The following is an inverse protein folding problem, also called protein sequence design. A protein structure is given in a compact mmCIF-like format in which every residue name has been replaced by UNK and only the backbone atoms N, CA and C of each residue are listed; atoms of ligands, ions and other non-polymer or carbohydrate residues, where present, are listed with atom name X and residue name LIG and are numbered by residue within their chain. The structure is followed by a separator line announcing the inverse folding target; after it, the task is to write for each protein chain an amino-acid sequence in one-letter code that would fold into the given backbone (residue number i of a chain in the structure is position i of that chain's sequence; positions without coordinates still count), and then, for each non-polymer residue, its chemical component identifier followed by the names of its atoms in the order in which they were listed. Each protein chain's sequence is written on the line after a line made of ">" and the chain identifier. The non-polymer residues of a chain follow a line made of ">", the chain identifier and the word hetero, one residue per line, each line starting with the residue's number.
data_IF_251555626917
#
_entry.id   IF_251555626917
#
_cell.length_a   1.000
_cell.length_b   1.000
_cell.length_c   1.000
_cell.angle_alpha   90.00
_cell.angle_beta   90.00
_cell.angle_gamma   90.00
#
_symmetry.space_group_name_H-M   'P 1'
#
loop_
_entity.id
_entity.type
_entity.pdbx_description
1 polymer ?
#
# COMPACT_ATOMS: atom_id res chain seq x y z
N UNK A 1 4.87 -32.87 29.03
CA UNK A 1 3.83 -31.31 29.26
C UNK A 1 4.92 -30.64 30.03
N UNK A 2 5.75 -29.03 29.93
CA UNK A 2 6.70 -28.58 30.67
C UNK A 2 5.81 -27.57 31.91
N UNK A 3 5.65 -27.80 32.95
CA UNK A 3 4.96 -27.47 34.18
C UNK A 3 6.18 -26.17 34.19
N UNK A 4 5.45 -24.78 34.13
CA UNK A 4 6.62 -23.47 34.93
C UNK A 4 6.40 -23.71 36.15
N UNK A 5 7.05 -23.97 37.12
CA UNK A 5 7.14 -23.45 38.59
C UNK A 5 7.28 -22.24 38.57
N UNK A 6 5.63 -21.72 39.08
CA UNK A 6 5.62 -20.25 39.17
C UNK A 6 6.13 -19.95 40.53
N UNK A 7 7.40 -19.59 40.58
CA UNK A 7 7.73 -18.62 41.74
C UNK A 7 7.14 -17.12 42.17
N UNK A 8 7.50 -16.51 43.03
CA UNK A 8 6.96 -14.62 43.60
C UNK A 8 8.05 -14.09 42.95
N UNK A 9 9.14 -14.47 42.31
CA UNK A 9 9.98 -14.03 41.25
C UNK A 9 9.96 -14.31 39.81
N UNK A 10 9.53 -15.25 39.58
CA UNK A 10 9.22 -15.60 37.84
C UNK A 10 7.87 -15.10 37.36
N UNK A 11 6.43 -14.83 38.19
CA UNK A 11 5.65 -14.31 38.39
C UNK A 11 5.46 -13.52 37.55
N UNK A 12 6.32 -12.34 37.39
CA UNK A 12 5.98 -11.28 36.22
C UNK A 12 6.95 -11.50 34.95
N UNK A 13 8.30 -12.14 35.10
CA UNK A 13 8.44 -13.03 33.57
C UNK A 13 7.55 -13.87 33.06
N UNK A 14 6.74 -14.56 33.56
CA UNK A 14 5.96 -15.22 32.97
C UNK A 14 4.90 -14.67 32.67
N UNK A 15 3.96 -13.56 33.26
CA UNK A 15 3.13 -12.50 32.66
C UNK A 15 3.45 -11.79 31.57
N UNK A 16 4.87 -11.39 31.61
CA UNK A 16 5.51 -10.65 30.75
C UNK A 16 5.59 -11.52 29.12
N UNK A 17 6.28 -12.90 29.84
CA UNK A 17 6.01 -13.80 28.54
C UNK A 17 5.23 -14.17 27.68
N UNK A 18 3.91 -14.30 28.31
CA UNK A 18 2.50 -14.65 28.04
C UNK A 18 2.16 -13.11 27.41
N UNK A 19 2.08 -12.16 27.97
CA UNK A 19 1.70 -11.42 27.12
C UNK A 19 2.48 -10.77 26.02
N UNK A 20 3.45 -10.94 25.49
CA UNK A 20 4.31 -10.55 24.53
C UNK A 20 3.93 -11.39 23.79
N UNK A 21 3.54 -13.32 23.95
CA UNK A 21 3.51 -14.57 23.13
C UNK A 21 1.40 -14.03 22.82
N UNK A 22 0.90 -13.58 23.44
CA UNK A 22 -0.17 -13.19 22.98
C UNK A 22 -1.03 -12.11 22.32
N UNK A 23 -0.37 -10.81 22.90
CA UNK A 23 -0.51 -9.72 22.43
C UNK A 23 0.00 -9.32 21.09
N UNK A 24 1.38 -10.22 20.66
CA UNK A 24 1.63 -9.96 19.55
C UNK A 24 0.80 -10.47 18.62
N UNK A 25 0.40 -11.63 18.96
CA UNK A 25 -0.26 -12.49 18.12
C UNK A 25 -1.59 -11.87 17.27
N UNK A 26 -2.21 -11.25 18.30
CA UNK A 26 -3.75 -10.67 18.19
C UNK A 26 -3.12 -9.70 17.56
N UNK A 27 -2.02 -8.70 17.39
CA UNK A 27 -1.58 -7.79 16.91
C UNK A 27 -1.31 -7.83 15.18
N UNK A 28 -0.66 -9.12 15.41
CA UNK A 28 -0.40 -9.76 14.14
C UNK A 28 -1.78 -10.52 13.42
N UNK A 29 -2.41 -11.12 13.78
CA UNK A 29 -3.97 -11.41 13.37
C UNK A 29 -4.69 -9.96 12.70
N UNK A 30 -4.60 -8.91 13.57
CA UNK A 30 -5.53 -7.50 13.50
C UNK A 30 -4.80 -6.85 12.16
N UNK A 31 -3.40 -7.33 12.23
CA UNK A 31 -2.74 -6.43 10.74
C UNK A 31 -3.06 -7.59 9.87
N UNK A 32 -3.17 -8.62 9.93
CA UNK A 32 -3.30 -9.52 9.20
C UNK A 32 -4.67 -9.44 8.13
N UNK A 33 -5.91 -9.26 9.05
CA UNK A 33 -6.80 -9.25 8.87
C UNK A 33 -7.28 -8.07 7.95
N UNK A 34 -6.97 -6.72 8.31
CA UNK A 34 -6.26 -5.12 7.94
C UNK A 34 -5.90 -5.36 6.24
N UNK A 35 -4.50 -6.76 6.29
CA UNK A 35 -3.76 -6.60 4.75
C UNK A 35 -4.65 -7.20 3.83
N UNK A 36 -5.81 -8.16 4.80
CA UNK A 36 -6.84 -9.15 3.63
C UNK A 36 -7.39 -7.94 3.02
N UNK A 37 -8.25 -7.05 4.09
CA UNK A 37 -9.47 -6.78 4.15
C UNK A 37 -9.67 -5.28 3.09
N UNK A 38 -7.88 -4.38 3.25
CA UNK A 38 -7.42 -2.92 2.47
C UNK A 38 -7.83 -2.98 1.14
N UNK A 39 -8.49 -2.40 0.69
CA UNK A 39 -8.78 -1.99 -1.00
C UNK A 39 -8.99 -0.63 -1.08
N UNK A 40 -8.24 0.25 -2.32
CA UNK A 40 -8.44 1.20 -2.88
C UNK A 40 -10.19 1.95 -2.39
N UNK A 41 -10.23 2.95 -2.44
CA UNK A 41 -11.64 3.79 -2.44
C UNK A 41 -12.11 3.51 -4.00
N UNK A 42 -11.71 3.97 -4.82
CA UNK A 42 -11.53 3.60 -6.21
C UNK A 42 -10.40 3.09 -7.61
N UNK A 43 -10.60 3.08 -8.09
CA UNK A 43 -9.88 2.81 -9.26
C UNK A 43 -8.68 3.93 -9.38
N UNK A 44 -9.48 5.22 -9.04
CA UNK A 44 -8.17 6.13 -9.53
C UNK A 44 -6.39 6.18 -8.84
N UNK A 45 -5.41 6.54 -9.45
CA UNK A 45 -4.69 6.27 -9.04
C UNK A 45 -4.05 6.91 -7.70
N UNK A 46 -4.53 8.06 -7.41
CA UNK A 46 -4.83 8.74 -5.95
C UNK A 46 -4.72 7.25 -4.75
N UNK A 47 -6.18 6.67 -4.95
CA UNK A 47 -6.44 6.11 -4.39
C UNK A 47 -6.06 4.35 -3.74
N UNK A 48 -5.37 4.07 -5.06
CA UNK A 48 -4.25 3.16 -5.28
C UNK A 48 -2.94 3.40 -4.64
N UNK A 49 -2.75 4.16 -4.88
CA UNK A 49 -1.45 4.86 -3.88
C UNK A 49 -1.08 4.98 -2.19
N UNK A 50 -2.50 5.55 -1.69
CA UNK A 50 -3.06 5.07 -0.66
C UNK A 50 -3.13 4.01 -0.09
N UNK A 51 -3.12 2.78 -0.70
CA UNK A 51 -3.51 1.74 -0.62
C UNK A 51 -2.06 1.45 -0.44
N UNK A 52 -1.54 1.17 -1.67
CA UNK A 52 -0.08 1.00 -1.45
C UNK A 52 0.92 1.11 -0.60
N UNK A 53 0.50 2.65 -0.19
CA UNK A 53 1.80 2.78 0.93
C UNK A 53 1.38 2.29 2.38
N UNK A 54 0.17 2.20 2.48
CA UNK A 54 -0.68 1.60 3.48
C UNK A 54 -0.05 -0.34 3.44
N UNK A 55 0.16 -0.94 2.46
CA UNK A 55 0.06 -2.07 1.87
C UNK A 55 1.74 -2.09 2.40
N UNK A 56 2.41 -1.32 2.06
CA UNK A 56 3.71 -1.39 2.42
C UNK A 56 4.11 -1.30 3.75
N UNK A 57 3.48 -0.99 4.57
CA UNK A 57 3.58 -0.20 6.02
C UNK A 57 3.54 -1.08 6.34
N UNK A 58 2.22 -2.27 6.28
CA UNK A 58 1.96 -3.35 6.98
C UNK A 58 2.87 -4.62 6.46
N UNK A 59 3.42 -4.59 5.21
CA UNK A 59 4.62 -5.95 4.97
C UNK A 59 5.65 -5.52 5.85
N UNK A 60 6.48 -4.29 6.12
CA UNK A 60 7.38 -4.05 6.83
C UNK A 60 6.97 -4.32 8.65
N UNK A 61 5.80 -3.62 8.74
CA UNK A 61 5.46 -4.47 10.09
C UNK A 61 5.41 -5.99 10.58
N UNK A 62 4.96 -6.78 9.46
CA UNK A 62 5.27 -8.01 9.49
C UNK A 62 6.41 -8.34 9.69
N UNK A 63 7.59 -8.27 8.54
CA UNK A 63 8.50 -8.58 8.77
C UNK A 63 9.47 -8.08 9.75
N UNK A 64 9.13 -7.05 10.76
CA UNK A 64 9.50 -6.80 12.19
C UNK A 64 8.89 -7.49 13.44
N UNK A 65 8.48 -8.03 13.09
CA UNK A 65 7.21 -9.16 14.06
C UNK A 65 8.01 -10.37 14.04
N UNK A 66 9.01 -10.59 12.93
CA UNK A 66 9.42 -11.64 12.53
C UNK A 66 8.48 -12.38 11.82
N UNK A 67 7.18 -12.05 11.14
CA UNK A 67 6.41 -12.92 10.14
C UNK A 67 7.10 -13.03 8.35
N UNK A 68 7.06 -14.59 8.02
CA UNK A 68 7.33 -15.13 6.74
C UNK A 68 6.38 -14.32 5.80
N UNK A 69 6.89 -12.65 5.11
CA UNK A 69 6.06 -12.15 4.56
C UNK A 69 6.22 -11.93 2.87
N UNK A 70 7.55 -12.78 2.46
CA UNK A 70 8.21 -13.26 1.59
C UNK A 70 7.57 -14.65 0.76
N UNK A 71 6.16 -14.67 0.81
CA UNK A 71 5.77 -15.72 0.24
C UNK A 71 4.97 -15.85 -0.56
N UNK A 72 4.53 -16.70 -0.90
CA UNK A 72 3.45 -16.71 -2.63
C UNK A 72 2.00 -16.39 -2.42
N UNK A 73 1.48 -16.83 -0.98
CA UNK A 73 0.52 -16.30 -0.60
C UNK A 73 0.21 -14.75 -0.42
N UNK A 74 1.29 -14.42 0.06
CA UNK A 74 1.37 -12.94 0.66
C UNK A 74 1.75 -11.73 -0.41
N UNK A 75 2.65 -12.15 -1.51
CA UNK A 75 2.58 -11.75 -2.97
C UNK A 75 1.60 -11.54 -3.52
N UNK A 76 0.55 -12.99 -4.17
CA UNK A 76 -0.43 -12.89 -4.56
C UNK A 76 -1.38 -11.86 -3.67
N UNK A 77 -1.83 -11.83 -2.86
CA UNK A 77 -2.82 -11.45 -1.94
C UNK A 77 -2.70 -9.79 -1.96
N UNK A 78 -1.45 -9.25 -1.77
CA UNK A 78 -0.97 -8.01 -2.04
C UNK A 78 -0.95 -7.48 -3.84
N UNK A 79 -0.53 -8.41 -4.54
CA UNK A 79 -0.70 -7.93 -6.05
C UNK A 79 -2.40 -8.13 -6.82
N UNK A 80 -2.73 -8.80 -6.04
CA UNK A 80 -4.64 -9.03 -6.86
C UNK A 80 -5.18 -8.15 -6.42
N UNK A 81 -5.10 -6.89 -5.66
CA UNK A 81 -5.54 -5.86 -4.86
C UNK A 81 -5.33 -4.48 -5.55
N UNK A 82 -4.84 -4.42 -6.94
CA UNK A 82 -4.58 -3.53 -7.63
C UNK A 82 -5.55 -3.38 -9.32
N UNK A 83 -5.79 -2.37 -9.32
CA UNK A 83 -6.19 -3.00 -10.62
C UNK A 83 -5.34 -3.39 -11.57
N UNK A 84 -6.54 -4.07 -13.12
CA UNK A 84 -5.73 -4.97 -13.70
C UNK A 84 -4.68 -4.08 -14.62
N UNK A 85 -4.64 -2.65 -14.71
CA UNK A 85 -3.78 -1.90 -15.50
C UNK A 85 -2.47 -1.77 -15.24
N UNK A 86 -2.47 -1.62 -13.85
CA UNK A 86 -1.65 -1.58 -12.69
C UNK A 86 -0.59 -2.93 -12.32
N UNK A 87 -1.23 -4.08 -12.35
CA UNK A 87 -0.85 -5.33 -12.54
C UNK A 87 -0.68 -5.82 -13.71
N UNK A 88 -0.72 -5.14 -14.73
CA UNK A 88 -0.23 -6.09 -16.10
C UNK A 88 0.86 -5.24 -16.02
N UNK A 89 1.42 -3.41 -15.62
CA UNK A 89 2.17 -2.99 -16.03
C UNK A 89 3.59 -3.86 -15.32
N UNK A 90 3.35 -3.90 -13.87
CA UNK A 90 4.15 -4.57 -13.28
C UNK A 90 4.72 -5.78 -13.47
N UNK A 91 4.17 -6.65 -13.99
CA UNK A 91 4.13 -7.67 -14.78
C UNK A 91 5.44 -7.54 -16.25
N UNK A 92 5.19 -6.97 -16.93
CA UNK A 92 6.25 -6.26 -17.97
C UNK A 92 7.31 -5.60 -17.45
N UNK A 93 7.32 -4.85 -16.15
CA UNK A 93 8.55 -4.32 -15.77
C UNK A 93 9.52 -5.64 -15.05
N UNK A 94 9.39 -7.27 -15.19
CA UNK A 94 10.09 -8.30 -14.92
C UNK A 94 9.68 -8.49 -13.31
N UNK A 95 8.57 -8.00 -12.86
CA UNK A 95 7.58 -8.21 -11.43
C UNK A 95 7.36 -9.54 -12.16
N UNK A 96 7.98 -10.61 -11.08
CA UNK A 96 7.80 -12.10 -11.55
C UNK A 96 6.52 -12.84 -11.01
N UNK A 97 5.55 -13.65 -11.76
CA UNK A 97 4.27 -14.20 -11.37
C UNK A 97 4.98 -14.54 -9.90
N UNK A 98 3.94 -14.56 -8.97
CA UNK A 98 4.68 -15.44 -7.67
C UNK A 98 4.71 -16.76 -7.97
N UNK A 99 5.95 -17.06 -8.28
CA UNK A 99 6.45 -19.19 -8.51
C UNK A 99 8.07 -18.53 -8.00
N UNK A 100 8.54 -17.30 -8.40
CA UNK A 100 9.88 -17.29 -7.87
C UNK A 100 10.21 -17.00 -6.43
N UNK A 101 10.70 -17.69 -5.32
CA UNK A 101 11.27 -17.80 -3.87
C UNK A 101 12.28 -16.43 -3.68
N UNK A 102 12.59 -15.81 -5.05
CA UNK A 102 13.96 -15.23 -5.08
C UNK A 102 13.21 -13.77 -4.85
N UNK A 103 12.23 -12.99 -4.97
CA UNK A 103 11.21 -11.85 -5.04
C UNK A 103 10.85 -11.44 -3.78
N UNK A 104 11.02 -10.51 -3.27
CA UNK A 104 10.60 -9.80 -2.19
C UNK A 104 9.36 -9.14 -1.97
N UNK A 105 8.04 -9.26 -0.98
CA UNK A 105 6.70 -8.60 -1.41
C UNK A 105 7.19 -6.89 -1.60
N UNK A 106 7.75 -6.81 -0.97
CA UNK A 106 8.04 -5.24 -0.84
C UNK A 106 8.39 -4.59 -2.24
N UNK A 107 9.44 -5.75 -3.02
CA UNK A 107 9.91 -5.48 -4.24
C UNK A 107 8.60 -4.78 -5.67
N UNK A 108 7.71 -5.99 -4.78
CA UNK A 108 6.36 -6.09 -5.85
C UNK A 108 5.46 -4.64 -5.38
N UNK A 109 5.19 -4.05 -4.10
CA UNK A 109 4.50 -3.05 -3.82
C UNK A 109 5.81 -1.69 -4.09
N UNK A 110 7.08 -1.96 -4.32
CA UNK A 110 7.84 -0.69 -5.04
C UNK A 110 7.88 -0.83 -6.25
N UNK A 111 7.75 -1.37 -7.27
CA UNK A 111 7.47 -1.47 -9.03
C UNK A 111 6.20 -1.15 -8.87
N UNK A 112 4.54 -1.21 -7.80
CA UNK A 112 3.43 -0.58 -7.90
C UNK A 112 3.75 0.55 -8.01
N UNK A 113 4.17 1.15 -6.87
CA UNK A 113 4.45 2.23 -6.47
C UNK A 113 5.25 3.37 -7.87
N UNK A 114 6.04 2.81 -8.34
CA UNK A 114 7.05 3.51 -9.47
C UNK A 114 5.97 3.67 -10.32
N UNK A 115 5.36 2.82 -10.92
CA UNK A 115 3.96 3.10 -12.07
C UNK A 115 3.36 4.12 -11.35
N UNK A 116 2.81 4.07 -10.43
CA UNK A 116 1.72 5.23 -9.91
C UNK A 116 2.38 6.26 -9.93
N UNK A 117 2.85 7.02 -9.36
CA UNK A 117 3.83 7.74 -9.02
C UNK A 117 3.71 9.23 -10.19
N UNK A 118 4.55 8.71 -11.84
CA UNK A 118 4.55 8.84 -12.50
C UNK A 118 2.68 9.78 -12.75
N UNK A 119 2.21 8.35 -13.33
CA UNK A 119 1.06 9.17 -13.66
C UNK A 119 -0.08 9.81 -12.71
N UNK A 120 0.41 9.44 -11.74
CA UNK A 120 -0.15 10.73 -10.47
C UNK A 120 0.08 12.17 -10.75
N UNK A 121 1.95 12.41 -11.56
CA UNK A 121 2.52 13.53 -11.29
C UNK A 121 1.98 14.53 -12.91
N UNK A 122 1.75 13.25 -14.31
CA UNK A 122 0.96 13.18 -15.09
C UNK A 122 -0.65 13.94 -14.99
N UNK A 123 -1.27 13.61 -14.61
CA UNK A 123 -2.92 13.74 -13.77
C UNK A 123 -2.75 15.00 -13.34
N UNK A 124 -2.07 15.52 -12.27
CA UNK A 124 -2.18 17.12 -11.58
C UNK A 124 -1.27 17.86 -12.85
N UNK A 125 -0.26 17.42 -13.69
CA UNK A 125 -0.03 18.28 -14.77
C UNK A 125 -1.39 18.72 -15.89
N UNK A 126 -1.52 17.75 -16.31
CA UNK A 126 -2.80 17.91 -17.30
C UNK A 126 -3.88 18.90 -16.73
N UNK A 127 -4.67 18.27 -15.42
CA UNK A 127 -5.34 19.11 -14.92
C UNK A 127 -5.09 20.55 -14.32
N UNK A 128 -3.33 21.12 -14.54
CA UNK A 128 -3.36 22.52 -14.19
C UNK A 128 -3.59 23.19 -15.68
N UNK A 129 -2.93 22.63 -16.48
CA UNK A 129 -2.94 22.65 -17.95
C UNK A 129 -4.25 22.82 -18.32
N UNK A 130 -5.11 22.66 -18.24
CA UNK A 130 -6.66 22.47 -18.67
C UNK A 130 -7.25 23.55 -17.92
N UNK A 131 -6.93 24.02 -16.52
CA UNK A 131 -7.43 25.18 -15.85
C UNK A 131 -7.01 26.59 -16.35
N UNK A 132 -5.86 26.09 -16.26
CA UNK A 132 -5.11 27.55 -17.57
C UNK A 132 -5.56 27.95 -18.56
N UNK A 133 -5.57 26.98 -19.51
CA UNK A 133 -6.26 26.96 -20.61
C UNK A 133 -7.79 27.59 -20.77
N UNK A 134 -8.70 27.44 -19.44
CA UNK A 134 -10.09 27.74 -19.08
C UNK A 134 -10.16 29.20 -18.63
N UNK A 135 -8.82 29.21 -17.85
CA UNK A 135 -8.56 30.81 -17.20
C UNK A 135 -8.26 32.02 -18.14
N UNK A 136 -7.57 31.40 -19.56
CA UNK A 136 -7.36 32.58 -20.52
C UNK A 136 -8.52 32.71 -21.40
N UNK A 137 -9.56 31.20 -21.23
CA UNK A 137 -10.71 31.96 -22.44
C UNK A 137 -11.89 32.45 -21.80
N UNK A 138 -11.62 32.38 -20.44
CA UNK A 138 -12.59 33.18 -20.00
C UNK A 138 -12.29 34.63 -19.58
N UNK A 139 -11.14 35.21 -19.53
CA UNK A 139 -9.84 35.94 -19.62
C UNK A 139 -10.35 37.05 -21.17
N UNK A 140 -10.16 36.42 -21.62
CA UNK A 140 -10.33 36.64 -23.67
C UNK A 140 -11.87 37.34 -23.71
N UNK A 141 -12.98 36.13 -23.44
CA UNK A 141 -14.36 36.65 -23.35
C UNK A 141 -14.67 37.63 -22.58
N UNK A 142 -13.73 37.66 -21.43
CA UNK A 142 -14.41 38.95 -20.98
C UNK A 142 -13.91 40.41 -21.53
N UNK A 143 -12.41 40.21 -22.02
CA UNK A 143 -11.93 41.61 -22.78
C UNK A 143 -12.91 42.02 -24.15
N UNK A 144 -13.21 41.08 -24.94
CA UNK A 144 -13.92 40.82 -26.06
C UNK A 144 -15.28 41.72 -25.51
N UNK A 145 -15.68 41.72 -24.41
CA UNK A 145 -16.71 42.40 -24.23
C UNK A 145 -17.07 43.46 -23.48
N UNK A 146 -15.42 44.19 -23.29
CA UNK A 146 -15.04 45.48 -22.55
C UNK A 146 -15.10 46.21 -23.83
N UNK A 147 -14.72 45.81 -25.45
CA UNK A 147 -14.41 46.35 -26.27
C UNK A 147 -15.66 46.74 -27.53
N UNK A 148 -16.92 46.88 -26.42
CA UNK A 148 -17.54 47.61 -27.85
C UNK A 148 -18.15 48.73 -27.52
N UNK A 149 -18.51 49.21 -29.22
CA UNK A 149 -18.49 50.03 -29.78
C UNK A 149 -17.23 51.65 -29.38
#
# INVERSE_FOLDING_TARGET
>A
MKSYVVSQSTYLVVIEHLREKYEVKEDIIKKLHRVRTIQAKSSRFIDQEKMCESSYSMIIQFRQHGEFVDNRTMQKLVFEKFTENIRRHALQQGTRVPNSEAQKTEDILTSIKQYIKPKLKMEAQLGSKFEAIKDTMISNLRSERYKGP
#
